data_IF_954538061620
#
_entry.id   IF_954538061620
#
_cell.length_a   1.000
_cell.length_b   1.000
_cell.length_c   1.000
_cell.angle_alpha   90.00
_cell.angle_beta   90.00
_cell.angle_gamma   90.00
#
_symmetry.space_group_name_H-M   'P 1'
#
loop_
_entity.id
_entity.type
_entity.pdbx_description
1 polymer ?
#
# COMPACT_ATOMS: atom_id res chain seq x y z
N UNK A 1 -12.50 0.34 -18.55
CA UNK A 1 -10.98 -0.81 -17.80
C UNK A 1 -9.87 0.88 -17.92
N UNK A 2 -9.30 0.14 -16.73
CA UNK A 2 -8.40 1.30 -16.34
C UNK A 2 -6.83 1.18 -16.78
N UNK A 3 -6.47 2.69 -16.98
CA UNK A 3 -4.94 2.42 -17.40
C UNK A 3 -3.95 2.57 -16.34
N UNK A 4 -3.27 1.31 -16.24
CA UNK A 4 -2.08 1.62 -14.65
C UNK A 4 -1.49 1.12 -15.11
N UNK A 5 -0.13 1.97 -14.08
CA UNK A 5 1.13 2.47 -14.12
C UNK A 5 1.50 1.58 -12.75
N UNK A 6 2.93 0.90 -12.54
CA UNK A 6 3.16 0.40 -11.70
C UNK A 6 4.73 0.47 -11.42
N UNK A 7 4.82 1.71 -10.86
CA UNK A 7 6.42 1.75 -9.88
C UNK A 7 6.74 0.83 -9.20
N UNK A 8 8.14 0.13 -9.13
CA UNK A 8 8.70 -0.22 -7.86
C UNK A 8 9.90 0.04 -7.78
N UNK A 9 10.28 -0.53 -6.35
CA UNK A 9 11.55 -0.03 -6.44
C UNK A 9 12.10 -0.32 -4.76
N UNK A 10 13.36 -0.16 -4.15
CA UNK A 10 13.38 0.27 -2.93
C UNK A 10 12.94 1.60 -1.80
N UNK A 11 12.98 1.54 -1.11
CA UNK A 11 12.92 2.60 0.02
C UNK A 11 13.95 3.80 -0.26
N UNK A 12 13.46 4.76 -0.54
CA UNK A 12 14.55 5.65 -0.75
C UNK A 12 14.59 6.09 -2.47
N UNK A 13 13.98 4.77 -3.26
CA UNK A 13 14.41 5.57 -4.67
C UNK A 13 13.90 6.60 -5.39
N UNK A 14 12.39 7.18 -4.56
CA UNK A 14 11.83 8.42 -4.98
C UNK A 14 10.63 8.02 -5.44
N UNK A 15 10.11 6.70 -5.57
CA UNK A 15 8.71 6.17 -6.05
C UNK A 15 7.49 7.33 -5.61
N UNK A 16 7.04 7.24 -4.57
CA UNK A 16 6.25 7.67 -3.81
C UNK A 16 5.86 9.50 -4.95
N UNK A 17 7.27 10.28 -4.84
CA UNK A 17 7.27 11.46 -5.01
C UNK A 17 7.27 11.95 -6.83
N UNK A 18 7.37 10.32 -7.33
CA UNK A 18 7.30 10.67 -8.38
C UNK A 18 6.01 10.01 -9.26
N UNK A 19 5.61 8.87 -8.44
CA UNK A 19 4.20 8.50 -8.52
C UNK A 19 2.82 9.63 -8.13
N UNK A 20 3.17 10.38 -7.42
CA UNK A 20 2.02 11.62 -7.23
C UNK A 20 2.38 12.58 -8.32
N UNK A 21 3.08 13.21 -8.90
CA UNK A 21 3.32 13.96 -9.41
C UNK A 21 3.23 13.99 -10.82
N UNK A 22 3.18 12.28 -11.36
CA UNK A 22 2.75 11.71 -12.73
C UNK A 22 1.22 11.45 -12.74
N UNK A 23 0.44 11.41 -11.52
CA UNK A 23 -0.55 10.85 -11.21
C UNK A 23 -1.93 12.36 -10.96
N UNK A 24 -0.72 13.38 -10.64
CA UNK A 24 -1.72 14.89 -10.52
C UNK A 24 -1.50 15.15 -12.21
N UNK A 25 -0.31 15.00 -12.83
CA UNK A 25 -0.03 15.74 -14.30
C UNK A 25 -1.32 14.76 -15.36
N UNK A 26 -1.45 13.25 -15.03
CA UNK A 26 -2.37 12.70 -15.87
C UNK A 26 -3.70 12.42 -15.02
N UNK A 27 -3.85 13.25 -14.75
CA UNK A 27 -5.48 12.79 -13.27
C UNK A 27 -5.48 11.62 -13.49
N UNK A 28 -4.74 10.50 -12.85
CA UNK A 28 -4.71 9.00 -12.45
C UNK A 28 -4.49 9.10 -10.72
N UNK A 29 -5.48 8.01 -10.56
CA UNK A 29 -5.70 8.17 -8.70
C UNK A 29 -4.31 7.44 -8.08
N UNK A 30 -3.57 7.86 -7.57
CA UNK A 30 -2.29 7.36 -6.98
C UNK A 30 -2.42 6.34 -5.62
N UNK A 31 -2.13 5.26 -5.72
CA UNK A 31 -2.17 4.55 -4.57
C UNK A 31 -0.95 3.99 -3.76
N UNK A 32 -1.09 3.97 -2.71
CA UNK A 32 0.17 3.88 -1.36
C UNK A 32 -0.23 2.27 -1.18
N UNK A 33 0.14 1.59 -1.72
CA UNK A 33 0.30 0.27 -1.04
C UNK A 33 1.12 0.04 0.26
N UNK A 34 1.46 0.54 0.90
CA UNK A 34 2.30 0.73 2.17
C UNK A 34 1.12 1.13 2.79
N UNK A 35 0.53 2.16 2.38
CA UNK A 35 -0.27 2.61 3.59
C UNK A 35 -1.51 1.71 4.24
N UNK A 36 -1.61 0.94 3.27
CA UNK A 36 -2.63 -0.21 3.14
C UNK A 36 -2.61 -1.31 4.48
N UNK A 37 -1.36 -1.64 3.93
CA UNK A 37 -0.61 -2.62 4.60
C UNK A 37 -0.53 -1.88 6.29
N UNK A 38 -0.38 -0.62 6.29
CA UNK A 38 -0.42 -0.19 7.82
C UNK A 38 -1.90 -0.18 8.52
N UNK A 39 -2.76 0.48 7.77
CA UNK A 39 -3.79 0.10 7.81
C UNK A 39 -4.46 -1.44 8.58
N UNK A 40 -4.23 -2.32 8.13
CA UNK A 40 -4.78 -3.40 8.46
C UNK A 40 -3.38 -3.69 9.55
N UNK A 41 -2.48 -3.00 10.06
CA UNK A 41 -1.49 -2.69 11.32
C UNK A 41 -2.35 -2.69 12.18
N UNK A 42 -2.96 -1.64 11.73
CA UNK A 42 -3.66 -0.48 13.15
C UNK A 42 -4.67 -1.37 13.85
N UNK A 43 -5.58 -2.32 12.72
CA UNK A 43 -6.75 -2.91 13.01
C UNK A 43 -6.33 -4.17 14.18
N UNK A 44 -4.87 -4.93 13.76
CA UNK A 44 -4.62 -5.51 14.62
C UNK A 44 -3.72 -5.51 15.83
N UNK A 45 -2.96 -4.05 16.00
CA UNK A 45 -2.76 -3.67 16.97
C UNK A 45 -4.06 -3.29 18.24
N UNK A 46 -5.20 -2.39 17.76
CA UNK A 46 -6.49 -2.79 18.17
C UNK A 46 -7.21 -3.67 18.61
N UNK A 47 -6.73 -4.66 18.10
CA UNK A 47 -7.38 -6.34 18.89
C UNK A 47 -6.48 -7.02 19.74
N UNK A 48 -5.30 -6.42 19.90
CA UNK A 48 -4.43 -6.60 20.70
C UNK A 48 -3.26 -8.09 20.69
N UNK A 49 -3.56 -8.00 18.95
CA UNK A 49 -2.89 -9.32 18.60
C UNK A 49 -1.42 -9.20 18.63
N UNK A 50 -0.38 -10.07 18.97
CA UNK A 50 0.84 -10.56 18.57
C UNK A 50 1.27 -11.04 17.20
N UNK A 51 2.19 -9.66 16.48
CA UNK A 51 2.28 -9.79 15.03
C UNK A 51 2.98 -11.62 14.99
N UNK A 52 3.38 -12.52 15.88
CA UNK A 52 4.07 -14.07 15.95
C UNK A 52 2.88 -14.69 15.57
N UNK A 53 1.63 -14.69 16.36
CA UNK A 53 0.59 -15.02 16.12
C UNK A 53 -0.51 -15.04 15.07
N UNK A 54 -0.09 -15.79 13.86
CA UNK A 54 -0.08 -16.06 12.28
C UNK A 54 -1.33 -16.93 12.53
N UNK A 55 -1.97 -17.71 13.34
CA UNK A 55 -3.26 -17.86 13.43
C UNK A 55 -4.69 -16.72 13.28
N UNK A 56 -4.22 -15.82 14.35
CA UNK A 56 -5.05 -14.85 14.93
C UNK A 56 -5.01 -13.76 14.22
N UNK A 57 -4.07 -13.34 13.28
CA UNK A 57 -4.06 -12.47 12.27
C UNK A 57 -4.94 -13.01 11.14
N UNK A 58 -4.51 -13.95 10.65
CA UNK A 58 -5.31 -14.81 9.12
C UNK A 58 -6.83 -14.52 10.16
N UNK A 59 -6.95 -14.80 11.14
CA UNK A 59 -8.72 -14.59 11.14
C UNK A 59 -9.30 -13.16 11.34
N UNK A 60 -8.15 -12.20 12.12
CA UNK A 60 -8.67 -11.13 11.84
C UNK A 60 -9.12 -10.47 10.45
N UNK A 61 -8.29 -10.92 9.44
CA UNK A 61 -8.11 -10.72 8.03
C UNK A 61 -9.52 -11.11 7.67
N UNK A 62 -9.89 -12.39 8.15
CA UNK A 62 -11.88 -12.31 7.14
C UNK A 62 -12.86 -11.33 7.33
N UNK A 63 -12.74 -10.59 7.89
CA UNK A 63 -14.08 -9.41 8.44
C UNK A 63 -13.42 -7.87 8.20
N UNK A 64 -12.32 -7.83 8.48
CA UNK A 64 -11.94 -6.62 8.28
C UNK A 64 -12.06 -5.78 6.81
N UNK A 65 -12.75 -4.22 6.96
CA UNK A 65 -13.14 -3.80 5.18
C UNK A 65 -11.57 -2.38 5.40
N UNK A 66 -11.29 -2.20 4.16
CA UNK A 66 -9.94 -1.64 4.27
C UNK A 66 -9.98 -1.46 2.87
N UNK A 67 -10.44 0.10 3.03
CA UNK A 67 -10.71 0.96 1.78
C UNK A 67 -9.58 2.25 1.96
N UNK A 68 -9.54 2.75 0.73
CA UNK A 68 -9.05 4.16 0.58
C UNK A 68 -9.98 5.09 -0.17
N UNK A 69 -10.15 6.92 0.63
CA UNK A 69 -10.62 7.55 -0.26
C UNK A 69 -9.04 9.14 -0.45
N UNK A 70 -10.58 9.94 -0.84
CA UNK A 70 -9.17 10.92 -1.36
C UNK A 70 -9.84 12.51 -0.33
N UNK A 71 -8.64 13.20 0.32
CA UNK A 71 -8.90 14.44 0.71
C UNK A 71 -8.51 15.25 0.04
N UNK A 72 -8.78 16.74 -0.31
CA UNK A 72 -7.50 17.37 -1.11
C UNK A 72 -6.54 16.78 -2.04
N UNK A 73 -6.95 15.73 -2.75
CA UNK A 73 -5.76 14.51 -3.61
C UNK A 73 -4.94 13.96 -2.74
N UNK A 74 -5.03 14.04 -1.08
CA UNK A 74 -4.18 13.06 -0.49
C UNK A 74 -5.15 11.84 -0.15
N UNK A 75 -4.36 10.83 -0.61
CA UNK A 75 -4.93 9.36 -0.25
C UNK A 75 -5.21 9.51 1.85
N UNK A 76 -6.39 8.86 1.83
CA UNK A 76 -6.71 8.33 3.27
C UNK A 76 -6.91 7.05 3.35
N UNK A 77 -6.51 6.47 4.29
CA UNK A 77 -7.17 5.12 4.63
C UNK A 77 -8.12 4.99 5.82
N UNK A 78 -9.21 4.08 5.72
CA UNK A 78 -10.32 3.71 6.46
C UNK A 78 -9.82 2.23 6.85
N UNK A 79 -9.90 1.61 8.25
CA UNK A 79 -9.93 0.50 8.55
C UNK A 79 -11.34 0.65 9.14
N UNK A 80 -12.29 -0.48 8.53
CA UNK A 80 -13.93 -0.82 9.21
C UNK A 80 -14.40 1.02 9.25
N UNK A 81 -14.26 1.29 8.37
CA UNK A 81 -15.29 2.85 7.97
C UNK A 81 -14.72 4.23 8.84
N UNK A 82 -13.26 3.65 9.52
CA UNK A 82 -12.99 4.69 10.36
C UNK A 82 -11.40 5.29 9.87
N UNK A 83 -11.48 6.32 9.91
CA UNK A 83 -10.33 6.97 9.00
C UNK A 83 -8.78 7.08 9.89
N UNK A 84 -8.08 6.34 9.70
CA UNK A 84 -6.76 5.73 10.22
C UNK A 84 -5.62 6.43 10.08
N UNK A 85 -5.50 7.33 8.62
CA UNK A 85 -4.51 8.10 8.27
C UNK A 85 -3.40 8.46 9.05
N UNK A 86 -3.89 9.46 9.96
CA UNK A 86 -3.15 10.05 10.86
C UNK A 86 -2.53 9.26 11.98
N UNK A 87 -2.63 7.82 12.08
CA UNK A 87 -2.24 6.92 12.82
C UNK A 87 -1.02 5.85 12.54
N UNK A 88 -1.13 5.83 10.57
CA UNK A 88 -0.10 5.06 9.97
C UNK A 88 1.05 5.49 10.20
N UNK A 89 1.61 6.56 10.77
CA UNK A 89 3.54 6.63 10.64
C UNK A 89 3.71 6.37 12.33
N UNK A 90 3.09 5.94 12.85
CA UNK A 90 4.27 5.44 14.23
C UNK A 90 4.99 4.40 13.97
N UNK A 91 5.83 4.25 14.86
CA UNK A 91 6.70 3.04 14.51
C UNK A 91 6.46 2.28 15.07
N UNK A 92 5.14 1.91 15.90
CA UNK A 92 4.80 0.82 16.50
C UNK A 92 3.78 0.24 15.04
N UNK A 93 2.82 1.28 14.57
CA UNK A 93 2.15 0.56 13.25
C UNK A 93 2.90 0.08 12.48
N UNK A 94 4.43 0.65 11.69
CA UNK A 94 5.60 0.41 11.12
C UNK A 94 5.72 -0.81 11.21
N UNK A 95 5.98 -1.04 12.05
CA UNK A 95 7.07 -2.35 13.04
C UNK A 95 5.63 -3.78 12.54
N UNK A 96 4.25 -3.82 12.73
CA UNK A 96 3.82 -4.44 12.62
C UNK A 96 3.28 -4.61 11.25
N UNK A 97 3.17 -3.72 10.35
CA UNK A 97 2.55 -4.04 9.14
C UNK A 97 4.12 -4.60 8.46
N UNK A 98 5.70 -4.49 9.04
CA UNK A 98 6.56 -5.46 8.25
C UNK A 98 6.65 -6.31 8.71
N UNK A 99 5.70 -6.76 10.06
CA UNK A 99 6.16 -8.01 10.29
C UNK A 99 5.03 -9.15 10.04
N UNK A 100 3.82 -8.38 9.35
CA UNK A 100 2.56 -8.93 9.39
C UNK A 100 2.27 -8.59 7.16
N UNK A 101 2.71 -8.21 6.95
CA UNK A 101 2.95 -8.06 5.44
C UNK A 101 3.47 -8.58 4.45
N UNK A 102 4.34 -10.00 5.16
CA UNK A 102 4.83 -11.22 4.45
C UNK A 102 3.66 -12.07 4.83
N UNK A 103 2.64 -12.43 5.40
CA UNK A 103 1.47 -13.46 5.33
C UNK A 103 0.98 -13.34 4.36
N UNK A 104 0.44 -14.50 3.37
CA UNK A 104 -0.49 -14.64 2.42
C UNK A 104 -1.68 -14.14 2.71
N UNK A 105 -2.02 -14.57 3.55
CA UNK A 105 -3.88 -13.85 3.62
C UNK A 105 -3.98 -12.71 4.03
N UNK A 106 -2.81 -11.98 4.68
CA UNK A 106 -2.44 -10.82 4.20
C UNK A 106 -2.33 -9.92 2.90
N UNK A 107 -1.43 -10.46 2.10
CA UNK A 107 -1.30 -9.76 0.74
C UNK A 107 -2.55 -9.95 0.26
N UNK A 108 -3.37 -11.13 0.30
CA UNK A 108 -4.09 -11.72 -0.50
C UNK A 108 -5.55 -10.59 -0.65
N UNK A 109 -5.87 -10.40 0.86
CA UNK A 109 -7.09 -9.41 1.42
C UNK A 109 -6.70 -8.23 0.76
N UNK A 110 -5.51 -7.35 0.51
CA UNK A 110 -5.70 -6.18 -0.04
C UNK A 110 -5.34 -6.50 -1.75
N UNK A 111 -4.54 -7.53 -2.29
CA UNK A 111 -4.54 -7.92 -3.45
C UNK A 111 -5.70 -7.35 -4.31
N UNK A 112 -7.49 -7.65 -3.55
CA UNK A 112 -8.21 -7.69 -4.28
C UNK A 112 -8.72 -6.82 -4.73
N UNK A 113 -8.78 -5.83 -3.45
CA UNK A 113 -9.15 -4.36 -3.34
C UNK A 113 -8.32 -3.90 -4.68
N UNK A 114 -7.31 -4.11 -4.15
CA UNK A 114 -6.00 -3.25 -5.10
C UNK A 114 -5.93 -3.62 -7.17
N UNK A 115 -6.63 -4.59 -7.59
CA UNK A 115 -6.95 -5.19 -8.23
C UNK A 115 -8.18 -4.21 -9.10
N UNK A 116 -9.34 -5.02 -8.19
CA UNK A 116 -10.56 -3.92 -8.71
C UNK A 116 -10.40 -2.64 -8.70
N UNK A 117 -9.48 -1.93 -8.13
CA UNK A 117 -9.76 -0.72 -8.08
C UNK A 117 -8.97 -0.20 -9.48
N UNK A 118 -7.64 -0.69 -9.97
CA UNK A 118 -7.00 -1.13 -11.00
C UNK A 118 -7.31 -0.93 -12.08
N UNK A 119 -9.20 -2.47 -12.25
CA UNK A 119 -9.45 -2.45 -13.60
C UNK A 119 -10.78 -1.00 -13.68
N UNK A 120 -11.14 -0.61 -12.48
CA UNK A 120 -12.14 0.38 -12.47
C UNK A 120 -11.61 1.71 -12.99
N UNK A 121 -10.32 2.29 -12.40
CA UNK A 121 -10.05 3.69 -12.76
C UNK A 121 -8.01 3.45 -13.47
N UNK A 122 -8.00 4.66 -13.57
CA UNK A 122 -6.49 4.74 -14.34
C UNK A 122 -5.92 5.26 -12.91
N UNK A 123 -4.69 3.96 -12.75
CA UNK A 123 -4.17 4.30 -11.43
C UNK A 123 -2.75 4.27 -11.52
N UNK A 124 -1.81 4.93 -10.74
CA UNK A 124 -0.28 4.69 -10.70
C UNK A 124 -0.25 3.72 -8.72
N UNK A 125 0.35 3.07 -9.17
CA UNK A 125 0.32 2.08 -8.20
C UNK A 125 1.64 1.89 -7.54
N UNK A 126 2.59 2.25 -6.40
CA UNK A 126 3.75 2.29 -6.19
C UNK A 126 3.90 0.83 -5.07
N UNK A 127 5.04 0.30 -5.24
CA UNK A 127 5.56 -0.82 -3.70
C UNK A 127 6.58 -1.46 -4.28
N UNK A 128 6.81 -2.55 -4.04
CA UNK A 128 7.93 -3.09 -4.43
C UNK A 128 7.81 -4.18 -5.42
N UNK A 129 6.71 -5.08 -5.69
CA UNK A 129 5.94 -6.22 -6.52
C UNK A 129 4.75 -6.13 -7.05
N UNK A 130 4.54 -4.60 -7.62
CA UNK A 130 3.58 -4.10 -8.05
C UNK A 130 3.21 -4.44 -9.43
N UNK A 131 4.82 -4.90 -10.42
CA UNK A 131 4.63 -4.98 -11.61
C UNK A 131 4.71 -6.39 -11.95
N UNK A 132 4.96 -7.14 -11.11
CA UNK A 132 5.48 -9.07 -11.23
C UNK A 132 4.10 -9.31 -10.45
N UNK A 133 3.53 -8.79 -9.44
CA UNK A 133 2.57 -10.05 -9.18
C UNK A 133 1.31 -9.12 -8.60
N UNK A 134 1.10 -7.83 -8.19
CA UNK A 134 -0.14 -7.25 -8.15
C UNK A 134 -0.62 -7.07 -9.22
N UNK A 135 0.13 -6.21 -10.50
CA UNK A 135 -0.53 -5.65 -11.71
C UNK A 135 0.65 -6.41 -12.69
N UNK A 136 0.33 -7.58 -13.02
CA UNK A 136 1.24 -8.36 -13.88
C UNK A 136 0.89 -7.46 -15.61
N UNK A 137 -0.22 -7.46 -15.60
CA UNK A 137 -0.55 -6.95 -16.79
C UNK A 137 -0.59 -5.30 -17.18
N UNK A 138 -0.41 -4.50 -16.22
CA UNK A 138 0.24 -2.69 -16.50
C UNK A 138 0.31 -2.63 -17.12
N UNK A 139 -0.33 -1.38 -18.10
CA UNK A 139 -0.09 -0.62 -19.00
C UNK A 139 1.70 -0.58 -19.19
N UNK A 140 2.14 0.12 -17.83
CA UNK A 140 3.48 0.58 -17.86
C UNK A 140 3.70 0.20 -16.21
N UNK A 141 5.20 -0.49 -16.73
CA UNK A 141 5.79 -1.20 -15.42
C UNK A 141 7.01 -0.34 -15.41
N UNK A 142 7.28 0.30 -14.22
CA UNK A 142 8.92 1.45 -13.53
C UNK A 142 9.63 0.48 -12.78
N UNK A 143 10.95 0.56 -12.55
CA UNK A 143 11.09 -0.17 -11.50
C UNK A 143 12.64 1.05 -11.43
N UNK A 144 12.29 1.48 -10.37
CA UNK A 144 12.92 3.10 -9.74
C UNK A 144 14.15 2.68 -8.93
N UNK A 145 15.18 2.71 -9.12
CA UNK A 145 16.34 2.85 -8.45
C UNK A 145 17.25 3.66 -8.54
N UNK A 146 17.75 3.58 -6.64
CA UNK A 146 18.92 4.84 -6.57
C UNK A 146 19.81 4.12 -5.78
N UNK A 147 21.18 4.61 -5.45
CA UNK A 147 22.38 3.79 -4.85
C UNK A 147 21.91 4.26 -3.32
N UNK A 148 22.68 3.12 -2.75
CA UNK A 148 22.28 2.82 -1.29
C UNK A 148 22.09 4.38 -0.08
N UNK A 149 23.44 5.10 -1.01
CA UNK A 149 24.25 6.44 -0.25
C UNK A 149 22.87 7.42 -0.47
N UNK A 150 22.41 7.45 -1.54
CA UNK A 150 21.26 8.60 -2.07
C UNK A 150 19.86 7.75 -0.95
N UNK A 151 19.36 7.07 -0.77
CA UNK A 151 18.66 6.11 -0.26
C UNK A 151 18.79 6.46 1.00
N UNK A 152 19.88 5.99 1.64
CA UNK A 152 19.87 6.23 2.70
C UNK A 152 19.63 8.31 3.11
N UNK A 153 20.26 8.95 2.49
CA UNK A 153 19.80 10.78 2.97
C UNK A 153 18.42 11.10 2.77
N UNK A 154 18.03 10.08 2.34
CA UNK A 154 16.19 10.24 2.19
C UNK A 154 15.11 9.31 2.92
N UNK A 155 16.17 8.49 3.83
CA UNK A 155 15.35 8.39 4.97
C UNK A 155 15.06 9.51 6.49
#
# INVERSE_FOLDING_TARGET
MGYNVAIDGPAGAGKSTIAKQVAKENGYIYVDTGAMYRGLAIHFLNLGIDPKDTEKIIEACKDVEVTIGYESGIQQIYVNRENVTAKLRTEEVGNMASMTSAIPEVREKLLEFQRTLAREKDVIMDGRDIGTHVLPDADVKIYLTASVEIRAKRR
#
